data_IF_442124026907
#
_entry.id   IF_442124026907
#
_cell.length_a   1.000
_cell.length_b   1.000
_cell.length_c   1.000
_cell.angle_alpha   90.00
_cell.angle_beta   90.00
_cell.angle_gamma   90.00
#
_symmetry.space_group_name_H-M   'P 1'
#
loop_
_entity.id
_entity.type
_entity.pdbx_description
1 polymer ?
#
# COMPACT_ATOMS: atom_id res chain seq x y z
N UNK A 1 58.42 -27.84 -24.93
CA UNK A 1 57.34 -28.28 -24.00
C UNK A 1 56.43 -27.33 -23.86
N UNK A 2 54.47 -27.29 -23.81
CA UNK A 2 54.28 -26.35 -23.81
C UNK A 2 53.62 -26.63 -22.25
N UNK A 3 53.45 -25.56 -21.93
CA UNK A 3 52.67 -25.04 -20.68
C UNK A 3 51.36 -24.57 -20.64
N UNK A 4 50.00 -25.89 -20.39
CA UNK A 4 48.56 -25.77 -20.12
C UNK A 4 48.44 -24.52 -19.14
N UNK A 5 48.18 -23.55 -19.36
CA UNK A 5 46.94 -22.78 -18.18
C UNK A 5 46.08 -23.10 -18.27
N UNK A 6 45.42 -23.87 -16.76
CA UNK A 6 44.00 -24.20 -16.69
C UNK A 6 43.06 -22.70 -15.96
N UNK A 7 42.54 -22.13 -16.75
CA UNK A 7 42.09 -20.83 -16.20
C UNK A 7 40.71 -21.58 -14.80
N UNK A 8 40.85 -21.42 -13.53
CA UNK A 8 39.84 -21.67 -12.63
C UNK A 8 38.54 -20.48 -12.65
N UNK A 9 37.82 -20.53 -13.40
CA UNK A 9 36.60 -19.67 -12.93
C UNK A 9 36.62 -19.28 -11.41
N UNK A 10 36.01 -18.35 -10.98
CA UNK A 10 36.09 -18.08 -9.75
C UNK A 10 34.28 -19.00 -9.08
N UNK A 11 34.30 -19.66 -8.03
CA UNK A 11 33.55 -20.59 -7.45
C UNK A 11 32.41 -20.29 -7.01
N UNK A 12 31.17 -20.23 -7.66
CA UNK A 12 29.55 -19.26 -7.13
C UNK A 12 29.43 -20.00 -5.72
N UNK A 13 29.13 -18.43 -4.97
CA UNK A 13 28.77 -18.74 -3.65
C UNK A 13 27.73 -18.90 -3.49
N UNK A 14 27.25 -20.77 -2.67
CA UNK A 14 25.72 -20.52 -2.45
C UNK A 14 25.28 -19.61 -1.39
N UNK A 15 23.94 -19.04 -1.97
CA UNK A 15 22.98 -18.56 -1.64
C UNK A 15 22.83 -19.83 -0.56
N UNK A 16 22.98 -19.56 0.60
CA UNK A 16 22.14 -20.87 1.49
C UNK A 16 20.55 -20.35 1.78
N UNK A 17 19.96 -20.89 0.95
CA UNK A 17 18.28 -20.94 0.93
C UNK A 17 18.37 -20.64 2.62
N UNK A 18 17.74 -19.47 3.40
CA UNK A 18 17.34 -19.78 4.49
C UNK A 18 15.88 -20.58 4.71
N UNK A 19 15.30 -21.66 4.97
CA UNK A 19 14.12 -22.48 4.95
C UNK A 19 13.17 -21.21 6.07
N UNK A 20 12.75 -20.94 5.17
CA UNK A 20 11.46 -19.82 4.94
C UNK A 20 10.30 -20.60 6.17
N UNK A 21 10.47 -20.42 7.00
CA UNK A 21 9.98 -20.35 8.58
C UNK A 21 8.07 -20.32 7.71
N UNK A 22 7.33 -21.19 7.87
CA UNK A 22 5.82 -21.27 8.01
C UNK A 22 5.27 -20.41 8.58
N UNK A 23 5.70 -18.87 9.14
CA UNK A 23 4.69 -17.82 9.07
C UNK A 23 4.00 -16.89 7.82
N UNK A 24 3.05 -17.69 7.57
CA UNK A 24 1.73 -17.34 6.91
C UNK A 24 1.27 -15.60 7.24
N UNK A 25 1.25 -14.65 6.46
CA UNK A 25 1.61 -13.29 6.54
C UNK A 25 -0.16 -13.64 6.93
N UNK A 26 -0.42 -12.90 8.07
CA UNK A 26 -2.42 -12.85 8.28
C UNK A 26 -2.65 -11.15 8.28
N UNK A 27 -1.88 -10.30 9.01
CA UNK A 27 -2.18 -8.74 8.61
C UNK A 27 -0.68 -8.22 8.14
N UNK A 28 -1.29 -6.89 7.63
CA UNK A 28 -0.14 -5.97 7.73
C UNK A 28 -0.89 -4.70 8.08
N UNK A 29 -0.07 -3.90 8.97
CA UNK A 29 0.12 -2.39 9.15
C UNK A 29 0.65 -1.61 8.50
N UNK A 30 0.29 -0.30 8.37
CA UNK A 30 1.52 0.54 8.33
C UNK A 30 1.45 2.18 9.10
N UNK A 31 2.62 3.20 9.18
CA UNK A 31 2.44 3.97 9.74
C UNK A 31 1.85 5.02 9.04
N UNK A 32 1.73 5.17 7.23
CA UNK A 32 1.06 5.75 6.75
C UNK A 32 0.34 5.32 5.48
N UNK A 33 -0.92 5.52 5.20
CA UNK A 33 -0.86 4.46 3.93
C UNK A 33 -1.10 5.78 2.66
N UNK A 34 -1.35 7.27 2.98
CA UNK A 34 -0.47 8.28 1.99
C UNK A 34 0.19 9.48 3.08
N UNK A 35 0.89 9.83 2.17
CA UNK A 35 2.09 11.37 2.69
C UNK A 35 2.06 12.30 1.53
N UNK A 36 1.75 13.66 1.89
CA UNK A 36 2.22 14.69 1.02
C UNK A 36 3.98 15.14 1.67
N UNK A 37 4.22 14.91 0.10
CA UNK A 37 5.98 15.22 0.50
C UNK A 37 5.97 16.17 -0.43
N UNK A 38 7.30 17.26 0.26
CA UNK A 38 7.70 18.40 -0.65
C UNK A 38 8.43 17.90 -2.14
N UNK A 39 8.38 18.46 -2.76
CA UNK A 39 8.97 18.32 -4.02
C UNK A 39 10.61 18.47 -4.06
N UNK A 40 11.37 17.63 -4.16
CA UNK A 40 12.55 17.03 -4.38
C UNK A 40 12.82 16.44 -3.38
N UNK A 41 11.47 16.29 -2.13
CA UNK A 41 12.14 15.16 -0.74
C UNK A 41 12.04 13.58 -1.02
N UNK A 42 12.64 13.07 0.03
CA UNK A 42 11.83 11.21 -0.24
C UNK A 42 10.93 11.20 0.79
N UNK A 43 10.13 10.23 0.19
CA UNK A 43 8.68 9.71 1.36
C UNK A 43 9.12 8.16 1.80
N UNK A 44 8.35 8.73 3.09
CA UNK A 44 8.92 7.06 3.49
C UNK A 44 7.90 6.15 4.24
N UNK A 45 7.63 5.27 4.03
CA UNK A 45 6.79 4.12 4.73
C UNK A 45 7.53 3.39 5.61
N UNK A 46 6.45 2.70 6.88
CA UNK A 46 7.18 1.79 7.39
C UNK A 46 5.96 0.66 7.45
N UNK A 47 6.20 -0.45 7.36
CA UNK A 47 5.41 -1.44 7.33
C UNK A 47 4.92 -2.48 8.33
N UNK A 48 4.24 -3.16 9.16
CA UNK A 48 4.89 -4.41 10.03
C UNK A 48 3.56 -5.45 9.57
N UNK A 49 4.09 -6.65 9.50
CA UNK A 49 3.81 -7.42 9.03
C UNK A 49 3.25 -8.43 10.26
N UNK A 50 2.43 -9.11 10.20
CA UNK A 50 1.28 -10.21 11.69
C UNK A 50 1.55 -11.27 10.95
N UNK A 51 1.52 -12.29 12.26
CA UNK A 51 0.82 -13.73 11.64
C UNK A 51 -0.87 -13.81 12.38
N UNK A 52 -1.19 -14.78 12.51
CA UNK A 52 -2.44 -15.05 12.96
C UNK A 52 -2.63 -14.69 14.24
N UNK A 53 -1.83 -15.34 15.05
CA UNK A 53 -1.58 -15.32 16.28
C UNK A 53 -1.02 -13.77 16.99
N UNK A 54 -0.89 -13.14 16.27
CA UNK A 54 -0.34 -11.69 16.70
C UNK A 54 1.15 -11.76 17.13
N UNK A 55 1.97 -12.79 16.53
CA UNK A 55 3.49 -12.32 16.35
C UNK A 55 3.83 -11.96 15.39
N UNK A 56 4.91 -10.99 15.14
CA UNK A 56 5.60 -10.32 13.31
C UNK A 56 5.68 -11.59 12.76
N UNK A 57 5.96 -11.61 11.61
CA UNK A 57 5.83 -12.14 10.86
C UNK A 57 7.36 -11.91 10.44
N UNK A 58 7.91 -12.14 10.28
CA UNK A 58 9.55 -12.08 10.33
C UNK A 58 10.05 -12.72 9.05
N UNK A 59 10.97 -12.34 8.04
CA UNK A 59 12.09 -12.66 7.57
C UNK A 59 10.81 -13.29 6.12
N UNK A 60 9.94 -12.31 5.92
CA UNK A 60 9.29 -12.32 4.96
C UNK A 60 9.35 -11.95 3.59
N UNK A 61 9.28 -12.33 2.46
CA UNK A 61 9.93 -12.01 1.17
C UNK A 61 9.07 -10.60 1.01
N UNK A 62 9.92 -9.87 0.20
CA UNK A 62 9.27 -8.53 0.44
C UNK A 62 9.49 -7.77 -1.13
N UNK A 63 8.01 -7.96 -1.57
CA UNK A 63 7.80 -7.15 -3.34
C UNK A 63 7.52 -5.71 -3.38
N UNK A 64 8.18 -4.57 -4.43
CA UNK A 64 7.45 -3.41 -4.16
C UNK A 64 7.33 -3.55 -5.49
N UNK A 65 6.11 -3.03 -5.88
CA UNK A 65 5.62 -2.83 -7.54
C UNK A 65 4.66 -1.09 -7.27
N UNK A 66 5.79 -0.17 -8.47
CA UNK A 66 4.98 1.02 -8.98
C UNK A 66 4.28 1.69 -9.63
N UNK A 67 3.47 2.35 -9.28
CA UNK A 67 2.20 2.40 -10.41
C UNK A 67 2.30 4.12 -10.71
N UNK A 68 2.56 4.40 -11.82
CA UNK A 68 2.60 5.96 -11.67
C UNK A 68 1.15 6.18 -11.52
N UNK A 69 0.71 7.47 -11.16
CA UNK A 69 -0.69 8.10 -11.70
C UNK A 69 -0.39 9.54 -11.49
N UNK A 70 -1.38 9.99 -12.58
CA UNK A 70 -1.80 11.63 -13.21
C UNK A 70 -2.34 12.14 -11.05
N UNK A 71 -1.97 12.91 -11.01
CA UNK A 71 -2.07 13.43 -9.79
C UNK A 71 -3.88 13.91 -10.62
N UNK A 72 -4.93 13.66 -9.51
CA UNK A 72 -6.02 13.94 -9.69
C UNK A 72 -7.36 13.21 -10.53
N UNK A 73 -6.04 12.44 -11.61
CA UNK A 73 -6.86 11.54 -12.29
C UNK A 73 -8.27 11.36 -11.90
N UNK A 74 -8.27 10.32 -10.36
CA UNK A 74 -9.03 9.47 -9.82
C UNK A 74 -8.74 7.98 -10.70
N UNK A 75 -7.80 8.05 -11.93
CA UNK A 75 -7.31 6.70 -12.05
C UNK A 75 -6.46 6.06 -11.63
N UNK A 76 -6.65 4.51 -11.58
CA UNK A 76 -5.75 3.60 -10.91
C UNK A 76 -4.20 3.91 -12.22
N UNK A 77 -3.23 3.13 -11.89
CA UNK A 77 -1.96 3.13 -12.55
C UNK A 77 -2.45 1.74 -13.50
N UNK A 78 -2.53 2.19 -14.73
CA UNK A 78 -2.76 1.23 -15.97
C UNK A 78 -1.20 0.22 -16.05
N UNK A 79 -0.20 0.45 -15.33
CA UNK A 79 0.85 -0.13 -15.72
C UNK A 79 1.75 -0.26 -14.03
N UNK A 80 1.84 -1.52 -13.80
CA UNK A 80 2.58 -1.62 -12.50
C UNK A 80 4.32 -2.48 -12.45
N UNK A 81 5.03 -1.32 -12.45
CA UNK A 81 6.63 -2.14 -12.30
C UNK A 81 7.01 -2.78 -11.28
N UNK A 82 7.51 -3.82 -11.22
CA UNK A 82 8.24 -4.54 -10.00
C UNK A 82 9.23 -3.99 -9.91
N UNK A 83 9.78 -4.03 -8.42
CA UNK A 83 11.02 -3.55 -7.52
C UNK A 83 12.50 -3.83 -8.63
N UNK A 84 12.24 -5.50 -8.99
CA UNK A 84 13.14 -5.65 -9.66
C UNK A 84 13.88 -5.39 -11.28
N UNK A 85 12.83 -4.34 -11.36
CA UNK A 85 12.98 -3.68 -13.02
C UNK A 85 14.13 -2.82 -12.75
N UNK A 86 14.75 -2.24 -13.94
CA UNK A 86 15.28 -1.06 -14.05
C UNK A 86 14.66 0.53 -14.09
N UNK A 87 13.37 0.29 -14.56
CA UNK A 87 12.37 0.92 -14.87
C UNK A 87 11.76 1.34 -13.32
N UNK A 88 11.43 0.71 -12.64
CA UNK A 88 11.27 0.72 -10.91
C UNK A 88 12.22 1.84 -10.24
N UNK A 89 13.49 1.28 -10.41
CA UNK A 89 14.45 1.22 -9.57
C UNK A 89 14.81 3.02 -9.36
N UNK A 90 14.26 4.12 -10.40
CA UNK A 90 14.16 5.71 -10.51
C UNK A 90 13.27 5.96 -9.15
N UNK A 91 12.12 5.22 -9.06
CA UNK A 91 11.23 5.82 -8.02
C UNK A 91 11.67 5.32 -6.91
N UNK A 92 11.79 4.59 -6.56
CA UNK A 92 13.11 3.64 -5.02
C UNK A 92 14.44 3.56 -4.74
N UNK A 93 14.01 4.82 -3.50
CA UNK A 93 15.60 4.59 -3.00
C UNK A 93 16.28 3.53 -2.42
N UNK A 94 15.49 3.08 -1.82
CA UNK A 94 15.84 1.88 -1.42
C UNK A 94 14.59 1.01 -0.15
N UNK A 95 14.50 -0.46 0.39
CA UNK A 95 13.25 -1.09 0.73
C UNK A 95 14.33 -2.07 0.94
N UNK A 96 13.87 -3.13 2.57
CA UNK A 96 14.18 -4.50 2.56
C UNK A 96 13.43 -4.89 1.84
N UNK A 97 14.15 -6.29 1.33
CA UNK A 97 13.68 -7.61 0.45
C UNK A 97 13.35 -8.16 1.26
N UNK A 98 13.57 -8.61 2.51
CA UNK A 98 12.57 -9.10 4.04
C UNK A 98 12.21 -8.38 5.02
N UNK A 99 11.15 -8.52 5.47
CA UNK A 99 10.88 -8.04 6.96
C UNK A 99 11.70 -8.37 8.23
N UNK A 100 12.23 -7.41 8.89
CA UNK A 100 12.83 -7.78 10.07
C UNK A 100 12.97 -8.98 10.84
N UNK A 101 13.19 -9.10 12.09
CA UNK A 101 12.89 -9.89 13.26
C UNK A 101 11.70 -9.19 14.02
N UNK A 102 11.17 -7.88 13.89
CA UNK A 102 9.90 -7.40 14.43
C UNK A 102 9.27 -7.29 13.26
N UNK A 103 8.77 -8.03 12.13
CA UNK A 103 8.05 -8.05 11.37
C UNK A 103 8.03 -6.73 10.09
N UNK A 104 8.98 -5.81 10.29
CA UNK A 104 9.36 -4.59 9.90
C UNK A 104 9.49 -4.48 8.58
N UNK A 105 9.42 -3.60 7.83
CA UNK A 105 9.68 -3.00 6.29
C UNK A 105 9.49 -1.91 6.34
N UNK A 106 10.88 -1.24 5.51
CA UNK A 106 11.02 0.10 5.57
C UNK A 106 11.12 0.30 3.96
N UNK A 107 10.56 1.25 3.16
CA UNK A 107 10.17 1.77 1.92
C UNK A 107 10.64 2.85 1.80
N UNK A 108 11.35 3.69 1.03
CA UNK A 108 11.86 5.06 0.86
C UNK A 108 11.45 4.99 -0.73
N UNK A 109 10.66 6.20 -1.06
CA UNK A 109 10.89 6.64 -2.46
C UNK A 109 12.03 7.84 -2.50
N UNK A 110 12.26 7.58 -3.71
CA UNK A 110 13.38 8.68 -4.60
C UNK A 110 12.48 10.47 -4.26
N UNK A 111 13.20 11.12 -4.35
CA UNK A 111 12.44 12.63 -4.28
C UNK A 111 12.59 12.60 -5.64
N UNK A 112 11.04 13.09 -6.15
CA UNK A 112 10.31 13.39 -7.39
C UNK A 112 9.67 14.74 -7.76
N UNK A 113 9.76 15.46 -9.03
CA UNK A 113 9.56 16.80 -9.03
C UNK A 113 8.08 17.37 -8.71
N UNK A 114 7.55 18.31 -8.43
CA UNK A 114 6.33 18.47 -7.98
C UNK A 114 5.37 17.72 -9.24
N UNK A 115 4.08 17.81 -8.70
CA UNK A 115 3.03 16.98 -9.99
C UNK A 115 2.97 15.66 -10.15
N UNK A 116 4.22 14.98 -9.51
CA UNK A 116 4.21 13.20 -9.77
C UNK A 116 3.37 12.37 -8.46
N UNK A 117 2.69 12.19 -9.17
CA UNK A 117 1.65 10.38 -7.67
C UNK A 117 2.26 9.67 -8.14
N UNK A 118 3.22 8.54 -6.79
CA UNK A 118 2.93 7.49 -7.27
C UNK A 118 2.50 6.90 -6.43
N UNK A 119 1.60 5.69 -6.31
CA UNK A 119 1.44 4.39 -6.10
C UNK A 119 1.46 3.56 -6.38
N UNK A 120 2.21 3.15 -4.60
CA UNK A 120 2.80 1.98 -4.48
C UNK A 120 2.30 0.33 -3.44
N UNK A 121 2.16 -0.44 -4.50
CA UNK A 121 2.33 -1.87 -4.24
C UNK A 121 3.26 -2.22 -3.31
N UNK A 122 2.81 -2.54 -2.71
CA UNK A 122 3.74 -3.38 -1.81
C UNK A 122 2.93 -5.06 -1.22
N UNK A 123 3.75 -6.09 -1.51
CA UNK A 123 3.70 -7.50 -1.21
C UNK A 123 4.69 -8.13 -0.11
N UNK A 124 4.20 -8.48 0.84
CA UNK A 124 4.99 -9.14 2.08
C UNK A 124 4.40 -10.96 2.07
N UNK A 125 5.39 -11.64 2.05
CA UNK A 125 5.26 -12.81 1.84
C UNK A 125 4.47 -13.79 0.96
N UNK A 126 4.13 -15.09 1.63
CA UNK A 126 3.04 -15.37 0.63
C UNK A 126 1.30 -14.99 1.54
N UNK A 127 0.65 -13.74 1.03
CA UNK A 127 -0.84 -14.14 0.95
C UNK A 127 -0.89 -15.41 -0.24
N UNK A 128 -1.93 -16.31 0.20
CA UNK A 128 -2.27 -17.34 -0.32
C UNK A 128 -3.15 -16.73 -1.45
N UNK A 129 -3.81 -15.60 -1.61
CA UNK A 129 -4.82 -15.20 -2.73
C UNK A 129 -3.87 -14.45 -3.48
N UNK A 130 -2.15 -13.92 -3.42
CA UNK A 130 -1.56 -12.52 -4.78
C UNK A 130 -1.93 -13.00 -5.69
N UNK A 131 -2.48 -12.28 -6.88
CA UNK A 131 -2.87 -11.96 -8.30
C UNK A 131 -1.77 -11.05 -8.73
N UNK A 132 -0.48 -11.33 -9.25
CA UNK A 132 -0.08 -10.43 -10.15
C UNK A 132 -0.45 -9.53 -11.38
N UNK A 133 -1.39 -10.17 -12.08
CA UNK A 133 -2.22 -9.65 -13.22
C UNK A 133 -3.01 -8.59 -12.64
N UNK A 134 -3.96 -8.93 -11.60
CA UNK A 134 -4.73 -7.92 -11.10
C UNK A 134 -4.02 -7.16 -9.79
N UNK A 135 -3.22 -7.28 -9.56
CA UNK A 135 -2.92 -6.59 -8.14
C UNK A 135 -3.33 -6.71 -6.88
N UNK A 136 -4.26 -8.11 -6.96
CA UNK A 136 -5.32 -8.34 -5.60
C UNK A 136 -4.29 -9.06 -4.62
N UNK A 137 -4.38 -8.53 -3.32
CA UNK A 137 -3.96 -8.84 -2.29
C UNK A 137 -2.75 -8.20 -2.10
N UNK A 138 -2.82 -7.21 -2.95
CA UNK A 138 -1.52 -5.99 -2.43
C UNK A 138 -2.15 -4.69 -1.82
N UNK A 139 -1.44 -4.67 -0.44
CA UNK A 139 -1.71 -2.81 0.12
C UNK A 139 -1.16 -1.92 -0.65
N UNK A 140 -1.77 -0.91 -0.85
CA UNK A 140 -1.76 0.02 -1.64
C UNK A 140 -1.47 1.39 -0.99
N UNK A 141 0.00 2.17 -1.27
CA UNK A 141 0.33 3.01 -0.51
C UNK A 141 0.64 4.09 -1.31
N UNK A 142 0.25 5.72 -1.20
CA UNK A 142 0.47 6.91 -2.15
C UNK A 142 1.29 7.47 -1.86
N UNK A 143 2.54 8.32 -2.63
CA UNK A 143 3.11 9.26 -2.23
C UNK A 143 2.73 10.34 -3.41
N UNK A 144 2.65 12.03 -2.87
CA UNK A 144 2.68 12.87 -3.85
C UNK A 144 3.16 14.41 -3.50
N UNK A 145 4.18 14.93 -4.43
CA UNK A 145 5.07 15.24 -4.33
C UNK A 145 4.04 16.74 -4.91
N UNK A 146 4.07 17.75 -4.28
CA UNK A 146 3.62 19.22 -4.14
C UNK A 146 4.60 20.30 -3.76
N UNK A 147 4.40 21.53 -4.25
CA UNK A 147 4.73 22.88 -3.76
C UNK A 147 3.36 23.33 -3.21
N UNK A 148 3.57 24.75 -2.87
CA UNK A 148 3.12 25.33 -1.97
C UNK A 148 1.59 26.11 -3.34
N UNK A 149 2.30 25.99 -4.36
CA UNK A 149 1.76 26.28 -5.58
C UNK A 149 1.40 25.16 -6.85
N UNK A 150 1.17 24.29 -6.50
CA UNK A 150 0.78 23.01 -7.31
C UNK A 150 -0.35 23.13 -6.59
N UNK A 151 -1.89 22.49 -7.76
CA UNK A 151 -2.94 21.56 -7.18
C UNK A 151 -2.57 20.28 -7.38
N UNK A 152 -2.89 19.93 -6.28
CA UNK A 152 -4.02 19.98 -5.53
C UNK A 152 -2.72 20.60 -4.83
N UNK A 153 -3.45 21.35 -3.18
CA UNK A 153 -2.70 22.27 -2.87
C UNK A 153 -2.50 21.76 -1.07
N UNK A 154 -2.63 20.51 -0.95
CA UNK A 154 -2.38 19.96 0.28
C UNK A 154 -0.80 20.13 0.65
N UNK A 155 -1.07 20.54 2.27
CA UNK A 155 0.49 21.14 3.16
C UNK A 155 1.18 20.13 3.18
N UNK A 156 2.23 20.63 2.71
CA UNK A 156 3.77 19.40 3.10
C UNK A 156 3.20 18.81 4.42
N UNK A 157 3.20 17.43 4.82
CA UNK A 157 3.20 16.72 5.86
C UNK A 157 1.77 16.33 6.38
N UNK A 158 0.49 16.39 5.63
CA UNK A 158 -0.45 15.81 5.97
C UNK A 158 -0.44 14.31 5.54
N UNK A 159 -1.57 13.41 6.10
CA UNK A 159 -1.31 11.89 5.73
C UNK A 159 -2.36 11.40 6.26
N UNK A 160 -2.67 10.06 5.69
CA UNK A 160 -4.13 9.45 5.52
C UNK A 160 -3.27 8.14 6.46
N UNK A 161 -4.09 7.47 7.44
CA UNK A 161 -3.63 6.42 7.89
C UNK A 161 -5.00 5.31 8.08
N UNK A 162 -4.93 4.04 7.29
CA UNK A 162 -6.07 3.40 6.95
C UNK A 162 -5.60 2.18 7.98
N UNK A 163 -6.02 1.47 8.79
CA UNK A 163 -6.23 0.38 9.50
C UNK A 163 -7.42 -0.77 9.70
N UNK A 164 -7.39 -2.07 9.05
CA UNK A 164 -5.63 -2.82 8.51
C UNK A 164 -5.66 -2.29 7.28
N UNK A 165 -4.61 -2.43 6.89
CA UNK A 165 -3.65 -1.67 5.87
C UNK A 165 -4.33 -3.02 4.85
N UNK A 166 -3.71 -4.30 4.81
CA UNK A 166 -4.21 -5.59 5.05
C UNK A 166 -4.66 -6.74 5.51
N UNK A 167 -5.77 -7.10 5.54
CA UNK A 167 -5.85 -8.38 6.38
C UNK A 167 -6.80 -9.55 5.83
N UNK A 168 -6.52 -10.86 5.89
CA UNK A 168 -7.07 -12.22 5.99
C UNK A 168 -8.42 -11.90 7.36
N UNK A 169 -9.12 -12.75 6.13
CA UNK A 169 -10.89 -12.62 6.90
C UNK A 169 -11.75 -13.84 6.89
N UNK A 170 -12.47 -14.25 7.83
CA UNK A 170 -13.11 -15.37 7.75
C UNK A 170 -14.35 -14.66 6.43
N UNK A 171 -14.84 -15.61 5.74
CA UNK A 171 -16.36 -14.82 4.50
C UNK A 171 -17.63 -14.89 6.03
N UNK A 172 -17.77 -13.84 5.41
CA UNK A 172 -18.71 -13.09 6.11
C UNK A 172 -18.73 -12.16 7.48
N UNK A 173 -17.23 -12.12 7.56
CA UNK A 173 -16.44 -11.27 8.95
C UNK A 173 -17.37 -10.11 8.66
N UNK A 174 -17.29 -9.19 9.96
CA UNK A 174 -17.50 -8.03 9.53
C UNK A 174 -15.88 -6.88 10.16
N UNK A 175 -15.12 -6.62 9.32
CA UNK A 175 -14.10 -5.94 9.73
C UNK A 175 -14.05 -4.53 10.03
N UNK A 176 -13.62 -3.82 10.95
CA UNK A 176 -13.72 -2.62 11.18
C UNK A 176 -12.71 -1.61 10.00
N UNK A 177 -12.68 -0.84 9.55
CA UNK A 177 -11.70 -0.14 8.95
C UNK A 177 -11.63 1.13 9.42
N UNK A 178 -10.63 1.72 10.08
CA UNK A 178 -10.37 2.89 10.68
C UNK A 178 -9.46 3.70 9.39
N UNK A 179 -10.26 4.65 9.60
CA UNK A 179 -8.85 6.23 8.36
C UNK A 179 -8.62 7.27 9.83
N UNK A 180 -7.65 7.43 9.74
CA UNK A 180 -6.95 8.99 10.03
C UNK A 180 -6.40 9.27 9.36
N UNK A 181 -7.16 10.97 9.72
CA UNK A 181 -6.31 12.03 8.66
C UNK A 181 -5.25 13.05 9.54
N UNK A 182 -4.21 13.43 8.82
CA UNK A 182 -3.78 14.26 9.85
C UNK A 182 -3.12 15.00 9.43
N UNK A 183 -3.03 16.12 9.87
CA UNK A 183 -1.84 17.45 8.83
C UNK A 183 -0.79 17.50 9.96
N UNK A 184 0.51 18.27 9.48
CA UNK A 184 1.98 18.81 10.37
C UNK A 184 1.80 19.49 11.65
N UNK A 185 -0.12 19.67 11.82
CA UNK A 185 -0.09 20.30 12.88
C UNK A 185 -0.77 19.67 14.22
N UNK A 186 -1.61 18.14 13.44
CA UNK A 186 -2.91 17.65 14.60
C UNK A 186 -3.61 17.02 13.34
N UNK A 187 -4.78 16.45 13.87
CA UNK A 187 -6.15 15.85 13.49
C UNK A 187 -6.52 16.31 12.48
N UNK A 188 -7.28 16.31 11.53
CA UNK A 188 -8.19 16.88 10.79
C UNK A 188 -9.53 16.62 10.99
N UNK A 189 -10.35 17.54 11.42
CA UNK A 189 -11.50 17.06 11.26
C UNK A 189 -12.58 17.33 10.26
N UNK A 190 -13.59 16.64 10.24
CA UNK A 190 -14.80 16.37 8.80
C UNK A 190 -13.69 17.34 7.94
N UNK A 191 -13.07 15.85 7.66
CA UNK A 191 -12.35 15.47 6.26
C UNK A 191 -13.75 14.30 5.52
N UNK A 192 -13.76 14.64 4.45
CA UNK A 192 -14.89 13.29 3.98
C UNK A 192 -13.96 12.47 3.20
N UNK A 193 -14.39 11.39 3.71
CA UNK A 193 -13.60 9.96 3.28
C UNK A 193 -14.82 9.34 2.81
N UNK A 194 -14.22 8.84 1.45
CA UNK A 194 -15.16 8.07 0.34
C UNK A 194 -14.34 6.44 0.53
N UNK A 195 -15.58 5.78 1.32
CA UNK A 195 -14.87 3.75 0.77
C UNK A 195 -16.07 3.79 -0.12
N UNK A 196 -15.24 2.91 -1.42
CA UNK A 196 -15.45 2.93 -3.04
C UNK A 196 -15.26 1.22 -2.43
N UNK A 197 -16.06 0.15 -2.37
CA UNK A 197 -15.43 -1.07 -2.84
C UNK A 197 -15.23 -1.58 -4.28
N UNK A 198 -14.37 -2.46 -4.32
CA UNK A 198 -14.06 -2.51 -5.89
C UNK A 198 -14.52 -4.14 -5.99
N UNK A 199 -15.72 -3.79 -6.99
CA UNK A 199 -16.25 -5.25 -7.37
C UNK A 199 -15.49 -5.70 -9.02
N UNK A 200 -14.51 -6.80 -8.62
CA UNK A 200 -14.57 -7.87 -9.79
C UNK A 200 -16.02 -8.41 -10.34
N UNK A 201 -16.81 -8.11 -11.46
CA UNK A 201 -18.23 -8.01 -11.36
C UNK A 201 -18.50 -9.82 -11.98
N UNK A 202 -19.21 -10.39 -10.86
CA UNK A 202 -20.43 -10.98 -11.64
C UNK A 202 -21.47 -11.89 -10.49
N UNK A 203 -21.00 -12.02 -9.16
CA UNK A 203 -21.84 -13.02 -7.91
C UNK A 203 -21.90 -11.76 -6.73
N UNK A 204 -22.96 -11.43 -6.64
CA UNK A 204 -23.96 -10.81 -5.13
C UNK A 204 -24.16 -10.15 -5.45
N UNK A 205 -25.88 -10.58 -5.44
CA UNK A 205 -27.20 -9.49 -5.45
C UNK A 205 -27.08 -8.33 -5.17
N UNK A 206 -27.66 -7.29 -5.60
CA UNK A 206 -28.24 -6.33 -5.20
C UNK A 206 -27.21 -5.62 -4.13
N UNK A 207 -26.09 -4.77 -4.52
CA UNK A 207 -25.48 -3.80 -3.46
C UNK A 207 -25.54 -2.55 -4.80
N UNK A 208 -26.75 -1.75 -5.15
CA UNK A 208 -26.84 -0.44 -5.72
C UNK A 208 -25.42 -0.34 -6.31
N UNK A 209 -25.62 -0.13 -7.73
CA UNK A 209 -24.51 0.86 -9.05
C UNK A 209 -24.32 1.68 -8.75
N UNK A 210 -24.23 2.53 -7.07
CA UNK A 210 -24.24 4.04 -7.61
C UNK A 210 -23.95 3.89 -5.19
N UNK A 211 -23.19 4.94 -4.95
CA UNK A 211 -22.82 5.23 -3.84
C UNK A 211 -21.35 4.55 -2.90
N UNK A 212 -20.29 4.90 -3.67
CA UNK A 212 -19.22 4.62 -1.93
C UNK A 212 -19.58 5.26 -1.13
N UNK A 213 -19.37 4.65 0.37
CA UNK A 213 -19.90 5.51 1.72
C UNK A 213 -18.89 6.44 2.14
N UNK A 214 -19.51 7.84 2.59
CA UNK A 214 -19.23 8.94 2.84
C UNK A 214 -19.47 8.88 3.88
N UNK A 215 -18.39 9.21 4.93
CA UNK A 215 -18.20 9.94 6.19
C UNK A 215 -17.31 11.29 6.53
N UNK A 216 -17.36 11.46 7.39
CA UNK A 216 -16.42 12.49 7.62
C UNK A 216 -16.02 12.51 8.80
N UNK A 217 -14.69 12.49 8.86
CA UNK A 217 -13.55 12.27 10.14
C UNK A 217 -14.35 13.22 11.45
N UNK A 218 -13.99 12.63 12.58
CA UNK A 218 -14.75 13.40 13.84
C UNK A 218 -13.61 14.24 14.28
N UNK A 219 -13.65 14.30 15.89
CA UNK A 219 -12.58 15.74 15.91
C UNK A 219 -11.44 14.95 16.11
N UNK A 220 -10.85 14.39 15.99
CA UNK A 220 -9.62 13.65 16.14
C UNK A 220 -9.24 12.99 14.86
N UNK A 221 -9.87 13.53 13.82
CA UNK A 221 -9.41 13.15 12.50
C UNK A 221 -9.78 11.53 12.04
N UNK A 222 -10.36 11.32 12.81
CA UNK A 222 -11.19 9.55 12.39
C UNK A 222 -12.24 9.28 11.83
N UNK A 223 -12.48 8.27 10.94
CA UNK A 223 -13.49 7.78 10.80
C UNK A 223 -13.56 5.99 10.90
N UNK A 224 -14.72 5.10 11.17
CA UNK A 224 -14.78 3.94 11.38
C UNK A 224 -15.93 3.19 10.27
N UNK A 225 -15.65 2.55 9.33
CA UNK A 225 -16.54 1.93 8.64
C UNK A 225 -16.14 0.50 8.61
N UNK A 226 -17.09 -0.24 8.44
CA UNK A 226 -17.63 -1.92 8.83
C UNK A 226 -17.59 -2.79 7.78
N UNK A 227 -16.68 -3.18 6.84
CA UNK A 227 -16.49 -3.80 5.39
C UNK A 227 -16.70 -5.28 5.73
N UNK A 228 -17.98 -5.92 4.98
CA UNK A 228 -18.18 -6.90 5.32
C UNK A 228 -17.46 -8.12 4.07
N UNK A 229 -16.52 -9.19 4.43
CA UNK A 229 -16.03 -10.13 4.08
C UNK A 229 -16.64 -10.84 3.18
N UNK A 230 -16.79 -11.06 1.78
CA UNK A 230 -18.00 -11.64 1.10
C UNK A 230 -17.69 -13.23 1.57
N UNK A 231 -18.80 -13.84 0.95
CA UNK A 231 -18.98 -15.22 1.16
C UNK A 231 -18.43 -16.14 0.41
N UNK A 232 -18.00 -15.45 -1.42
CA UNK A 232 -17.80 -16.09 -2.54
C UNK A 232 -16.59 -14.86 -3.08
N UNK A 233 -16.00 -13.80 -2.50
CA UNK A 233 -14.84 -13.04 -2.99
C UNK A 233 -13.94 -13.47 -2.42
N UNK A 234 -12.43 -13.53 -3.09
CA UNK A 234 -11.71 -14.08 -2.38
C UNK A 234 -10.31 -12.68 -2.02
N UNK A 235 -10.90 -11.76 -2.28
CA UNK A 235 -10.21 -10.61 -2.30
C UNK A 235 -11.66 -9.25 -2.32
N UNK A 236 -11.46 -8.24 -1.15
CA UNK A 236 -12.44 -7.14 -1.19
C UNK A 236 -11.35 -5.88 -1.19
N UNK A 237 -10.82 -5.36 -2.29
CA UNK A 237 -10.45 -3.90 -2.70
C UNK A 237 -10.74 -2.78 -2.10
N UNK A 238 -10.65 -2.49 -0.89
CA UNK A 238 -12.11 -1.18 -0.74
C UNK A 238 -10.45 0.48 -1.13
N UNK A 239 -10.93 1.19 -1.93
CA UNK A 239 -10.36 2.14 -2.19
C UNK A 239 -11.50 3.48 -1.45
N UNK A 240 -10.59 4.10 -0.58
CA UNK A 240 -9.93 5.22 0.04
C UNK A 240 -10.02 6.11 -0.73
N UNK A 241 -11.04 7.34 -0.22
CA UNK A 241 -10.34 8.40 -0.95
C UNK A 241 -10.97 9.73 0.21
N UNK A 242 -9.38 10.07 0.31
CA UNK A 242 -10.06 11.31 1.20
C UNK A 242 -10.19 13.31 0.67
N UNK A 243 -11.36 13.68 1.14
CA UNK A 243 -10.95 14.92 0.64
C UNK A 243 -10.99 15.85 1.58
N UNK A 244 -10.31 17.37 1.89
CA UNK A 244 -10.75 18.16 3.11
C UNK A 244 -10.79 19.33 2.44
N UNK A 245 -11.32 20.58 2.53
CA UNK A 245 -11.81 21.79 2.24
C UNK A 245 -12.46 22.27 1.28
N UNK A 246 -13.39 22.85 1.45
CA UNK A 246 -13.96 23.20 0.00
C UNK A 246 -14.29 23.04 -1.53
N UNK A 247 -12.81 22.89 -1.45
CA UNK A 247 -12.72 22.40 -2.93
C UNK A 247 -11.90 21.17 -2.84
N UNK A 248 -11.86 20.14 -3.66
CA UNK A 248 -11.44 19.09 -4.41
C UNK A 248 -10.01 18.76 -3.75
N UNK A 249 -9.19 18.93 -3.42
CA UNK A 249 -7.70 19.65 -3.11
C UNK A 249 -7.23 18.80 -2.60
N UNK A 250 -7.53 17.41 -1.65
CA UNK A 250 -6.45 16.75 -0.61
C UNK A 250 -6.93 15.22 -1.25
N UNK A 251 -7.15 14.70 -2.92
CA UNK A 251 -7.15 13.37 -2.81
C UNK A 251 -5.46 12.92 -2.31
N UNK A 252 -5.99 12.12 -0.92
CA UNK A 252 -5.05 11.07 -0.99
C UNK A 252 -5.54 9.59 -2.14
N UNK A 253 -4.96 9.47 -2.58
CA UNK A 253 -4.82 8.40 -3.64
C UNK A 253 -5.75 7.57 -3.27
N UNK A 254 -5.91 6.78 -4.45
CA UNK A 254 -6.55 4.94 -4.42
C UNK A 254 -5.91 4.44 -3.50
N UNK A 255 -5.73 4.65 -2.00
CA UNK A 255 -5.63 3.45 -0.78
C UNK A 255 -6.73 2.24 -1.32
N UNK A 256 -6.00 1.33 -1.51
CA UNK A 256 -6.43 -0.53 -1.34
C UNK A 256 -6.25 -0.78 0.03
N UNK A 257 -6.94 -0.75 1.05
CA UNK A 257 -7.07 -2.06 2.04
C UNK A 257 -7.90 -2.99 1.38
N UNK A 258 -7.07 -4.08 1.70
CA UNK A 258 -7.63 -5.28 1.36
C UNK A 258 -7.89 -6.64 2.18
N UNK A 259 -9.48 -6.63 2.45
CA UNK A 259 -9.57 -8.11 2.75
C UNK A 259 -10.03 -9.42 1.79
N UNK A 260 -8.45 -10.06 2.98
CA UNK A 260 -7.97 -11.20 1.50
C UNK A 260 -9.43 -12.46 2.56
N UNK A 261 -10.00 -13.25 1.75
CA UNK A 261 -11.35 -13.92 2.32
C UNK A 261 -9.83 -15.76 1.79
N UNK A 262 -10.02 -16.70 2.78
CA UNK A 262 -9.27 -18.26 2.15
C UNK A 262 -9.86 -18.89 1.39
#
# INVERSE_FOLDING_TARGET
MQVSATSSAPASVPTAAHPSGSHSVYAITVNRTAEMVAAGHTASFRLTAWTKNGHPAAHQPVTIYIGTMVPLSGMPPTRWLASSTSAAARYIRSYSHETNSRGQVRVVLSAQPAKTMEMVGVKIGNLSTYRPSTMAALGSLDAWWTTPTTSPTAPIGDSVTVRPFVTKASPGASIPISVTVNSSTGPIANARVQFIPKHSSSMMGAMSNSGGYTRMTNRVGQVVWRAMAGSGARDMPIRIVVTTGASMNRVAGGMNTEIVVP
#
